data_IF_214783922314
#
_entry.id   IF_214783922314
#
_cell.length_a   1.000
_cell.length_b   1.000
_cell.length_c   1.000
_cell.angle_alpha   90.00
_cell.angle_beta   90.00
_cell.angle_gamma   90.00
#
_symmetry.space_group_name_H-M   'P 1'
#
loop_
_entity.id
_entity.type
_entity.pdbx_description
1 polymer ?
#
# COMPACT_ATOMS: atom_id res chain seq x y z
N UNK A 1 18.70 -2.79 11.16
CA UNK A 1 17.48 -3.42 11.04
C UNK A 1 17.38 -4.50 10.63
N UNK A 2 16.42 -5.48 10.38
CA UNK A 2 16.06 -6.75 9.86
C UNK A 2 15.28 -6.73 8.96
N UNK A 3 15.68 -6.48 7.44
CA UNK A 3 15.11 -6.25 6.49
C UNK A 3 13.50 -6.64 6.47
N UNK A 4 13.74 -8.03 6.60
CA UNK A 4 12.44 -8.52 6.43
C UNK A 4 11.00 -8.61 7.59
N UNK A 5 11.71 -7.87 8.67
CA UNK A 5 11.28 -7.09 9.63
C UNK A 5 10.76 -5.84 9.74
N UNK A 6 11.25 -5.19 8.51
CA UNK A 6 10.93 -3.76 8.34
C UNK A 6 10.09 -3.56 6.97
N UNK A 7 10.01 -4.75 5.93
CA UNK A 7 9.52 -4.87 5.03
C UNK A 7 8.08 -5.38 5.43
N UNK A 8 7.81 -6.42 6.44
CA UNK A 8 6.74 -6.99 7.07
C UNK A 8 6.30 -5.74 7.81
N UNK A 9 6.34 -4.64 8.67
CA UNK A 9 5.79 -3.20 9.00
C UNK A 9 5.10 -2.73 7.74
N UNK A 10 6.20 -2.41 6.59
CA UNK A 10 5.88 -1.80 5.86
C UNK A 10 4.16 -2.53 5.18
N UNK A 11 4.07 -3.60 4.94
CA UNK A 11 3.14 -4.15 4.57
C UNK A 11 2.02 -4.18 5.00
N UNK A 12 2.01 -4.32 6.64
CA UNK A 12 0.95 -4.47 7.97
C UNK A 12 0.43 -2.83 7.89
N UNK A 13 1.48 -1.77 8.29
CA UNK A 13 1.10 -0.74 8.16
C UNK A 13 0.76 0.20 6.63
N UNK A 14 0.81 0.03 5.65
CA UNK A 14 0.48 0.31 4.75
C UNK A 14 -0.51 -0.12 3.56
N UNK A 15 -0.46 -1.35 3.48
CA UNK A 15 -1.20 -2.37 2.78
C UNK A 15 -2.20 -2.64 3.80
N UNK A 16 -2.20 -3.38 4.80
CA UNK A 16 -3.26 -4.12 5.19
C UNK A 16 -3.93 -3.27 6.89
N UNK A 17 -3.87 -2.33 7.00
CA UNK A 17 -4.28 -1.35 8.25
C UNK A 17 -4.77 -0.15 7.45
N UNK A 18 -4.17 0.09 6.18
CA UNK A 18 -4.29 1.51 5.75
C UNK A 18 -5.81 1.41 4.80
N UNK A 19 -5.30 0.38 3.93
CA UNK A 19 -6.55 0.42 3.02
C UNK A 19 -7.99 0.14 3.26
N UNK A 20 -7.93 -1.30 4.76
CA UNK A 20 -9.34 -0.89 5.68
C UNK A 20 -9.53 -0.03 5.89
N UNK A 21 -8.55 1.05 6.62
CA UNK A 21 -9.38 2.37 7.04
C UNK A 21 -9.60 3.07 5.88
N UNK A 22 -9.03 3.22 4.92
CA UNK A 22 -9.76 4.11 3.62
C UNK A 22 -11.40 3.81 3.72
N UNK A 23 -11.00 2.05 3.37
CA UNK A 23 -12.63 1.79 2.98
C UNK A 23 -13.74 2.48 3.81
N UNK A 24 -13.30 2.04 5.89
CA UNK A 24 -14.24 2.57 6.41
C UNK A 24 -14.56 3.85 6.24
N UNK A 25 -13.44 4.58 6.26
CA UNK A 25 -13.92 6.26 6.05
C UNK A 25 -14.60 6.54 5.23
N UNK A 26 -14.21 6.48 3.65
CA UNK A 26 -15.50 6.56 2.57
C UNK A 26 -17.32 5.24 2.65
N UNK A 27 -17.21 4.64 4.02
CA UNK A 27 -18.37 3.83 3.75
C UNK A 27 -19.14 4.76 5.32
N UNK A 28 -18.63 5.05 6.09
CA UNK A 28 -18.89 5.48 7.05
C UNK A 28 -19.19 7.40 6.94
N UNK A 29 -18.38 8.05 6.81
CA UNK A 29 -18.74 9.09 7.08
C UNK A 29 -19.46 9.88 5.66
N UNK A 30 -20.43 10.59 6.59
CA UNK A 30 -21.38 11.74 5.59
C UNK A 30 -20.47 12.30 4.31
N UNK A 31 -20.50 12.26 2.98
CA UNK A 31 -19.85 12.93 2.30
C UNK A 31 -19.17 14.27 2.23
N UNK A 32 -20.14 14.71 2.55
CA UNK A 32 -20.32 16.35 2.97
C UNK A 32 -19.54 16.55 4.13
N UNK A 33 -19.24 16.04 5.13
CA UNK A 33 -18.19 16.18 5.85
C UNK A 33 -17.06 16.44 5.78
N UNK A 34 -16.34 16.21 4.53
CA UNK A 34 -15.11 15.83 3.95
C UNK A 34 -14.79 17.31 3.31
N UNK A 35 -14.29 18.11 3.68
CA UNK A 35 -13.63 19.95 3.65
C UNK A 35 -12.95 20.23 2.14
N UNK A 36 -12.80 18.81 1.55
CA UNK A 36 -11.45 18.50 0.74
C UNK A 36 -12.45 18.07 -0.30
N UNK A 37 -12.71 18.92 -1.61
CA UNK A 37 -13.58 18.45 -2.51
C UNK A 37 -13.33 17.22 -3.17
N UNK A 38 -12.16 16.66 -3.96
CA UNK A 38 -12.08 15.67 -4.39
C UNK A 38 -12.00 13.82 -3.22
N UNK A 39 -12.23 14.46 -1.93
CA UNK A 39 -12.48 13.12 -0.64
C UNK A 39 -14.24 13.04 -0.48
N UNK A 40 -14.83 14.37 -1.10
CA UNK A 40 -16.14 14.37 -1.08
C UNK A 40 -16.87 13.51 -1.98
N UNK A 41 -16.30 14.07 -3.64
CA UNK A 41 -16.70 13.19 -4.60
C UNK A 41 -16.32 11.71 -4.17
N UNK A 42 -15.23 11.19 -4.12
CA UNK A 42 -14.54 10.23 -3.42
C UNK A 42 -15.79 9.51 -2.92
N UNK A 43 -16.16 9.72 -1.86
CA UNK A 43 -16.35 9.22 -0.89
C UNK A 43 -18.14 9.22 -1.38
N UNK A 44 -18.96 10.10 -2.00
CA UNK A 44 -19.79 9.96 -3.06
C UNK A 44 -20.06 9.27 -4.04
N UNK A 45 -19.26 8.96 -4.67
CA UNK A 45 -19.32 7.70 -6.09
C UNK A 45 -18.84 6.84 -4.94
N UNK A 46 -18.29 6.19 -3.92
CA UNK A 46 -18.13 5.29 -3.67
C UNK A 46 -19.07 4.87 -2.71
N UNK A 47 -20.41 5.49 -2.19
CA UNK A 47 -21.16 4.93 -1.52
C UNK A 47 -22.21 4.55 -2.54
N UNK A 48 -22.18 5.53 -3.31
CA UNK A 48 -23.18 5.22 -4.61
C UNK A 48 -22.90 3.95 -5.33
N UNK A 49 -21.39 3.57 -5.42
CA UNK A 49 -20.63 2.13 -6.23
C UNK A 49 -21.49 0.55 -5.87
N UNK A 50 -21.82 0.03 -6.40
CA UNK A 50 -22.73 -1.21 -6.50
C UNK A 50 -21.41 -2.22 -5.43
N UNK A 51 -21.71 -3.77 -5.12
CA UNK A 51 -20.80 -3.97 -4.31
C UNK A 51 -19.59 -4.62 -5.05
N UNK A 52 -19.86 -5.09 -6.72
CA UNK A 52 -18.75 -5.29 -7.43
C UNK A 52 -17.29 -4.18 -7.61
N UNK A 53 -18.56 -2.68 -7.84
CA UNK A 53 -17.42 -2.29 -7.96
C UNK A 53 -16.60 -1.37 -6.78
N UNK A 54 -16.76 -1.53 -5.96
CA UNK A 54 -16.29 -1.59 -4.81
C UNK A 54 -14.94 -2.31 -4.41
N UNK A 55 -15.57 -3.74 -4.56
CA UNK A 55 -14.29 -4.67 -4.84
C UNK A 55 -12.88 -4.72 -5.90
N UNK A 56 -13.75 -3.80 -6.95
CA UNK A 56 -12.93 -4.15 -7.79
C UNK A 56 -11.77 -2.84 -6.83
N UNK A 57 -12.25 -1.49 -6.57
CA UNK A 57 -11.81 0.00 -6.36
C UNK A 57 -10.97 -0.76 -5.01
N UNK A 58 -11.19 -1.44 -4.13
CA UNK A 58 -10.58 -2.00 -2.84
C UNK A 58 -9.01 -2.37 -3.56
N UNK A 59 -9.11 -3.43 -4.74
CA UNK A 59 -7.98 -4.21 -5.32
C UNK A 59 -7.33 -3.04 -6.05
N UNK A 60 -7.67 -2.12 -6.27
CA UNK A 60 -6.70 -1.26 -7.24
C UNK A 60 -5.89 0.29 -5.62
N UNK A 61 -7.05 -0.01 -5.31
CA UNK A 61 -6.19 0.84 -4.02
C UNK A 61 -5.05 -0.34 -3.48
N UNK A 62 -5.27 -1.51 -3.32
CA UNK A 62 -3.99 -2.56 -3.04
C UNK A 62 -2.82 -2.11 -3.88
N UNK A 63 -3.22 -2.56 -5.10
CA UNK A 63 -2.15 -2.87 -6.23
C UNK A 63 -1.35 -1.38 -5.98
N UNK A 64 -2.15 -0.05 -6.25
CA UNK A 64 -1.45 1.23 -6.72
C UNK A 64 -0.54 1.30 -5.52
N UNK A 65 -1.02 1.17 -3.98
CA UNK A 65 -0.29 1.26 -3.03
C UNK A 65 1.06 0.36 -2.64
N UNK A 66 0.94 -0.52 -3.30
CA UNK A 66 1.82 -1.46 -3.15
C UNK A 66 2.96 -1.06 -4.38
N UNK A 67 2.63 -0.91 -5.63
CA UNK A 67 3.39 -0.60 -6.63
C UNK A 67 4.16 0.93 -6.44
N UNK A 68 3.98 1.93 -5.52
CA UNK A 68 4.15 3.20 -5.21
C UNK A 68 5.23 2.71 -4.02
N UNK A 69 5.07 2.01 -2.71
CA UNK A 69 6.11 1.54 -2.18
C UNK A 69 6.99 0.61 -2.68
N UNK A 70 6.41 -0.10 -3.50
CA UNK A 70 7.35 -1.01 -4.62
C UNK A 70 8.80 -0.09 -4.92
N UNK A 71 8.23 1.14 -5.68
CA UNK A 71 8.89 2.16 -6.63
C UNK A 71 9.85 2.72 -5.58
N UNK A 72 9.36 2.99 -4.34
CA UNK A 72 10.22 3.39 -3.49
C UNK A 72 11.37 2.84 -2.99
N UNK A 73 10.99 1.53 -2.74
CA UNK A 73 12.20 0.60 -1.98
C UNK A 73 12.66 -0.02 -3.19
N UNK A 74 12.85 0.38 -4.33
CA UNK A 74 13.51 0.38 -5.64
C UNK A 74 14.27 1.40 -5.73
N UNK A 75 13.78 2.78 -5.23
CA UNK A 75 14.75 3.25 -5.28
C UNK A 75 15.91 3.71 -4.18
N UNK A 76 15.49 2.85 -3.02
CA UNK A 76 16.32 3.07 -1.84
C UNK A 76 17.73 2.05 -1.94
N UNK A 77 17.00 0.76 -2.53
CA UNK A 77 17.69 -0.52 -2.87
C UNK A 77 18.95 0.18 -4.45
N UNK A 78 18.58 1.10 -5.13
CA UNK A 78 19.33 1.78 -5.75
C UNK A 78 20.07 2.46 -5.56
N UNK A 79 19.81 3.84 -5.09
CA UNK A 79 20.52 4.76 -4.44
C UNK A 79 21.76 4.16 -3.60
N UNK A 80 21.06 3.90 -2.39
CA UNK A 80 22.20 3.76 -1.26
C UNK A 80 23.38 2.43 -1.45
N UNK A 81 23.07 2.10 -2.70
CA UNK A 81 23.97 0.54 -3.09
C UNK A 81 25.25 1.49 -3.66
N UNK A 82 25.09 2.77 -3.80
CA UNK A 82 26.26 3.40 -4.25
C UNK A 82 26.87 4.38 -3.59
N UNK A 83 26.35 4.68 -2.42
CA UNK A 83 26.82 5.80 -1.14
C UNK A 83 27.87 4.56 -0.04
N UNK A 84 28.81 4.56 0.21
CA UNK A 84 29.77 3.69 1.18
C UNK A 84 29.63 3.76 2.37
N UNK A 85 28.50 4.54 2.92
CA UNK A 85 28.38 4.94 4.43
C UNK A 85 27.04 4.60 4.88
N UNK A 86 26.53 3.85 4.50
CA UNK A 86 25.16 3.53 5.11
C UNK A 86 25.24 2.02 6.56
N UNK A 87 25.84 2.33 7.51
CA UNK A 87 26.08 0.92 8.09
C UNK A 87 24.94 0.62 8.94
N UNK A 88 23.72 0.46 8.31
CA UNK A 88 22.41 0.00 9.17
C UNK A 88 21.02 -0.51 8.35
N UNK A 89 21.29 -0.56 6.84
CA UNK A 89 20.53 -0.89 6.24
C UNK A 89 21.46 -2.08 4.97
N UNK A 90 21.36 -3.12 4.86
CA UNK A 90 21.83 -3.87 3.83
C UNK A 90 20.87 -3.12 2.90
N UNK A 91 21.20 -2.35 1.80
CA UNK A 91 20.78 -2.01 1.11
C UNK A 91 20.83 -2.80 -0.75
N UNK A 92 19.96 -3.59 -1.11
CA UNK A 92 19.81 -4.42 -2.19
C UNK A 92 19.60 -5.32 -2.41
N UNK A 93 18.30 -5.57 -1.36
CA UNK A 93 17.25 -6.73 -1.50
C UNK A 93 15.90 -6.36 -0.92
N UNK A 94 15.22 -4.64 -0.50
CA UNK A 94 14.15 -4.82 0.35
C UNK A 94 12.96 -5.03 -0.61
N UNK A 95 13.37 -4.27 -2.14
CA UNK A 95 12.26 -4.63 -3.42
C UNK A 95 11.83 -6.52 -3.18
N UNK A 96 13.00 -7.16 -3.23
CA UNK A 96 12.94 -8.31 -3.95
C UNK A 96 12.24 -9.10 -2.37
N UNK A 97 12.32 -8.21 -0.98
CA UNK A 97 11.53 -9.07 0.14
C UNK A 97 10.47 -8.70 0.03
N UNK A 98 9.82 -7.45 -0.46
CA UNK A 98 8.89 -6.92 -0.16
C UNK A 98 8.03 -7.58 -1.34
N UNK A 99 8.40 -8.43 -2.19
CA UNK A 99 7.83 -8.79 -3.98
C UNK A 99 7.44 -10.34 -3.18
N UNK A 100 8.47 -10.90 -2.52
CA UNK A 100 8.14 -12.61 -2.70
C UNK A 100 6.99 -12.63 -1.79
N UNK A 101 6.68 -12.35 -1.06
CA UNK A 101 5.06 -12.34 -0.52
C UNK A 101 4.48 -12.76 -1.27
N UNK A 102 3.82 -11.76 -2.64
CA UNK A 102 3.09 -11.75 -3.36
C UNK A 102 2.68 -12.75 -4.39
N UNK A 103 3.62 -13.58 -4.46
CA UNK A 103 3.43 -14.98 -5.22
C UNK A 103 3.31 -16.14 -4.48
N UNK A 104 2.85 -16.14 -2.66
CA UNK A 104 2.56 -17.39 -2.20
C UNK A 104 0.98 -17.15 -1.81
N UNK A 105 0.38 -16.31 -2.11
CA UNK A 105 -1.00 -16.34 -2.12
C UNK A 105 -1.86 -16.64 -3.06
N UNK A 106 -1.36 -16.98 -4.55
CA UNK A 106 -1.78 -17.45 -5.58
C UNK A 106 -2.56 -18.80 -5.92
N UNK A 107 -1.20 -19.60 -5.28
CA UNK A 107 -1.47 -21.14 -4.85
C UNK A 107 -1.75 -21.72 -4.06
N UNK A 108 -2.75 -21.80 -3.24
CA UNK A 108 -3.18 -21.73 -1.53
C UNK A 108 -5.18 -21.53 -1.81
N UNK A 109 -5.91 -21.58 -2.70
CA UNK A 109 -7.17 -22.98 -2.26
C UNK A 109 -7.60 -22.31 -3.97
#
# INVERSE_FOLDING_TARGET
>A
MDNMKFVNEIKEECLDELIPHFVELLSTRNPVSFNDPTMHDLATAWQASDEKTKEIFKKLMYLSSQGSIASTLHLIDTQFTMEVNTDHLVVGDLLDLFMAQTETSESGK
#
